data_IF_889708576339
#
_entry.id   IF_889708576339
#
_cell.length_a   1.000
_cell.length_b   1.000
_cell.length_c   1.000
_cell.angle_alpha   90.00
_cell.angle_beta   90.00
_cell.angle_gamma   90.00
#
_symmetry.space_group_name_H-M   'P 1'
#
loop_
_entity.id
_entity.type
_entity.pdbx_description
1 polymer ?
#
# COMPACT_ATOMS: atom_id res chain seq x y z
N UNK A 1 -7.09 -28.30 -18.88
CA UNK A 1 -7.84 -26.42 -18.20
C UNK A 1 -7.84 -26.85 -17.05
N UNK A 2 -6.39 -26.54 -16.54
CA UNK A 2 -5.65 -27.09 -15.36
C UNK A 2 -5.91 -26.10 -13.89
N UNK A 3 -6.79 -25.22 -13.57
CA UNK A 3 -7.22 -24.70 -13.11
C UNK A 3 -8.73 -24.27 -12.63
N UNK A 4 -9.47 -24.93 -11.59
CA UNK A 4 -10.35 -25.12 -11.84
C UNK A 4 -11.52 -23.97 -11.75
N UNK A 5 -10.67 -22.44 -11.87
CA UNK A 5 -11.10 -21.00 -11.59
C UNK A 5 -12.01 -21.00 -12.88
N UNK A 6 -12.86 -20.58 -12.82
CA UNK A 6 -14.15 -20.11 -13.96
C UNK A 6 -13.72 -19.10 -15.20
N UNK A 7 -13.92 -19.16 -16.70
CA UNK A 7 -13.45 -18.16 -17.25
C UNK A 7 -14.07 -16.95 -17.07
N UNK A 8 -13.10 -15.91 -17.02
CA UNK A 8 -13.40 -14.41 -16.89
C UNK A 8 -13.94 -13.92 -15.24
N UNK A 9 -12.68 -14.77 -14.17
CA UNK A 9 -12.97 -14.36 -12.75
C UNK A 9 -11.30 -13.56 -12.47
N UNK A 10 -11.06 -12.50 -12.03
CA UNK A 10 -9.65 -12.60 -12.16
C UNK A 10 -9.20 -13.28 -10.76
N UNK A 11 -7.64 -13.87 -11.15
CA UNK A 11 -7.35 -14.70 -10.15
C UNK A 11 -6.62 -14.09 -8.89
N UNK A 12 -6.41 -12.49 -8.61
CA UNK A 12 -6.17 -11.57 -7.77
C UNK A 12 -7.09 -10.63 -8.26
N UNK A 13 -7.81 -9.61 -7.39
CA UNK A 13 -8.57 -8.30 -6.91
C UNK A 13 -7.29 -7.73 -6.09
N UNK A 14 -6.70 -7.52 -5.92
CA UNK A 14 -6.07 -6.67 -4.90
C UNK A 14 -4.03 -6.75 -5.86
N UNK A 15 -3.37 -5.80 -6.11
CA UNK A 15 -2.10 -5.39 -6.74
C UNK A 15 -1.31 -4.43 -5.26
N UNK A 16 -0.19 -5.41 -4.95
CA UNK A 16 1.07 -4.75 -4.21
C UNK A 16 1.84 -4.43 -5.00
N UNK A 17 2.41 -3.38 -5.48
CA UNK A 17 3.76 -2.79 -6.23
C UNK A 17 4.55 -1.67 -5.69
N UNK A 18 5.91 -2.76 -5.01
CA UNK A 18 6.71 -1.86 -4.58
C UNK A 18 7.46 -1.32 -5.46
N UNK A 19 8.31 0.10 -5.35
CA UNK A 19 8.84 0.38 -6.13
C UNK A 19 10.03 1.26 -5.80
N UNK A 20 11.04 0.69 -5.55
CA UNK A 20 12.33 1.38 -5.12
C UNK A 20 13.04 2.27 -6.51
N UNK A 21 12.78 3.15 -5.57
CA UNK A 21 12.94 4.75 -6.86
C UNK A 21 14.15 5.53 -6.13
N UNK A 22 15.35 4.85 -6.86
CA UNK A 22 16.58 5.84 -6.52
C UNK A 22 16.46 7.26 -6.24
N UNK A 23 17.12 8.57 -5.81
CA UNK A 23 17.09 9.73 -5.17
C UNK A 23 16.97 10.87 -6.82
N UNK A 24 17.28 10.24 -7.65
CA UNK A 24 16.80 10.64 -9.02
C UNK A 24 15.70 10.35 -9.89
N UNK A 25 14.80 9.47 -8.76
CA UNK A 25 13.45 8.54 -9.65
C UNK A 25 12.29 9.89 -9.71
N UNK A 26 11.99 11.12 -8.67
CA UNK A 26 11.25 11.86 -8.35
C UNK A 26 11.68 12.72 -10.10
N UNK A 27 11.09 12.67 -10.87
CA UNK A 27 11.09 13.41 -11.90
C UNK A 27 11.26 14.63 -11.85
N UNK A 28 12.27 14.99 -12.19
CA UNK A 28 12.94 16.19 -11.86
C UNK A 28 13.65 16.22 -13.07
N UNK A 29 12.82 16.42 -14.42
CA UNK A 29 13.98 16.97 -15.91
C UNK A 29 13.87 18.34 -15.52
N UNK A 30 15.36 18.64 -16.00
CA UNK A 30 15.77 20.07 -15.71
C UNK A 30 14.89 21.15 -16.72
N UNK A 31 14.39 21.94 -15.77
CA UNK A 31 13.06 22.98 -16.80
C UNK A 31 11.73 21.77 -17.17
N UNK A 32 11.32 20.85 -16.36
CA UNK A 32 9.85 20.57 -16.53
C UNK A 32 9.11 20.03 -14.90
N UNK A 33 8.35 20.34 -15.27
CA UNK A 33 7.47 20.11 -13.78
C UNK A 33 5.99 19.54 -13.98
N UNK A 34 5.93 18.47 -12.90
CA UNK A 34 5.20 17.52 -13.37
C UNK A 34 3.99 18.03 -12.83
N UNK A 35 2.89 18.46 -13.37
CA UNK A 35 1.43 18.83 -12.89
C UNK A 35 0.34 17.87 -12.05
N UNK A 36 0.69 16.49 -12.99
CA UNK A 36 -0.42 15.80 -12.56
C UNK A 36 0.20 14.28 -13.27
N UNK A 37 0.31 12.93 -12.49
CA UNK A 37 0.22 11.57 -12.57
C UNK A 37 -1.24 10.73 -12.01
N UNK A 38 -1.82 10.57 -12.65
CA UNK A 38 -2.82 10.01 -12.48
C UNK A 38 -2.27 7.68 -12.84
N UNK A 39 -2.00 7.54 -12.00
CA UNK A 39 -1.57 6.14 -11.73
C UNK A 39 -3.32 5.39 -12.01
N UNK A 40 -3.09 4.22 -13.46
CA UNK A 40 -4.69 3.53 -13.79
C UNK A 40 -4.21 2.22 -13.23
N UNK A 41 -4.88 1.90 -12.49
CA UNK A 41 -5.33 0.39 -12.42
C UNK A 41 -6.42 -0.48 -12.88
N UNK A 42 -6.62 -1.91 -12.98
CA UNK A 42 -7.58 -3.07 -13.09
C UNK A 42 -7.71 -3.32 -12.02
N UNK A 43 -7.32 -3.06 -11.24
CA UNK A 43 -7.37 -4.29 -9.91
C UNK A 43 -8.22 -3.25 -9.01
N UNK A 44 -9.17 -3.59 -8.76
CA UNK A 44 -10.37 -3.26 -7.35
C UNK A 44 -9.73 -2.54 -6.21
N UNK A 45 -8.22 -2.92 -6.07
CA UNK A 45 -7.45 -2.77 -4.76
C UNK A 45 -5.80 -2.70 -5.18
N UNK A 46 -5.25 -1.13 -5.54
CA UNK A 46 -4.24 -1.48 -5.18
C UNK A 46 -3.37 -0.49 -4.33
N UNK A 47 -2.20 -1.01 -4.10
CA UNK A 47 -1.06 -0.01 -3.16
C UNK A 47 0.13 -0.06 -3.71
N UNK A 48 0.70 1.03 -4.32
CA UNK A 48 2.12 1.09 -4.66
C UNK A 48 2.55 1.85 -3.27
N UNK A 49 3.75 1.48 -2.92
CA UNK A 49 5.00 1.74 -2.31
C UNK A 49 5.96 1.99 -2.80
N UNK A 50 6.29 3.67 -2.57
CA UNK A 50 7.43 4.40 -3.62
C UNK A 50 8.41 4.29 -2.48
N UNK A 51 9.55 3.82 -2.53
CA UNK A 51 10.74 3.83 -2.09
C UNK A 51 12.02 4.25 -1.93
N UNK A 52 11.93 5.85 -1.53
CA UNK A 52 12.69 6.73 -1.77
C UNK A 52 14.26 6.95 -1.41
N UNK A 53 14.27 5.32 -0.16
CA UNK A 53 15.42 5.48 0.71
C UNK A 53 15.71 5.86 2.06
N UNK A 54 14.94 7.35 2.19
CA UNK A 54 14.73 8.28 3.62
C UNK A 54 13.54 8.07 3.95
N UNK A 55 12.29 7.56 2.95
CA UNK A 55 10.79 7.90 3.26
C UNK A 55 10.13 6.83 2.21
N UNK A 56 9.00 6.31 2.77
CA UNK A 56 8.06 5.38 1.99
C UNK A 56 7.16 6.41 1.59
N UNK A 57 6.71 6.30 0.45
CA UNK A 57 4.80 6.99 -0.24
C UNK A 57 4.06 5.77 -0.14
N UNK A 58 2.70 6.33 -0.01
CA UNK A 58 2.04 4.88 -0.12
C UNK A 58 1.02 5.36 -0.67
N UNK A 59 0.85 4.91 -1.81
CA UNK A 59 -0.71 5.48 -2.58
C UNK A 59 -1.64 4.48 -3.07
N UNK A 60 -3.13 4.45 -2.68
CA UNK A 60 -3.87 3.50 -2.34
C UNK A 60 -4.88 3.76 -3.81
N UNK A 61 -5.41 3.13 -4.83
CA UNK A 61 -6.38 2.83 -5.74
C UNK A 61 -7.16 1.96 -5.05
N UNK A 62 -8.65 1.92 -4.56
CA UNK A 62 -9.49 1.21 -4.06
C UNK A 62 -10.83 1.79 -5.07
N UNK A 63 -11.54 1.02 -5.34
CA UNK A 63 -13.24 0.77 -5.80
C UNK A 63 -13.56 0.37 -4.53
N UNK A 64 -15.17 1.64 -4.30
CA UNK A 64 -16.19 1.79 -3.55
C UNK A 64 -17.07 0.17 -3.18
N UNK A 65 -17.06 -0.52 -1.86
CA UNK A 65 -17.42 0.52 -0.74
C UNK A 65 -15.74 0.94 -0.14
N UNK A 66 -14.74 -0.13 -0.15
CA UNK A 66 -13.38 0.67 0.09
C UNK A 66 -12.77 2.02 0.25
N UNK A 67 -12.83 2.54 1.40
CA UNK A 67 -12.25 3.96 1.53
C UNK A 67 -10.62 4.06 1.38
N UNK A 68 -10.05 4.91 0.45
CA UNK A 68 -8.48 4.69 0.39
C UNK A 68 -7.63 4.77 1.61
N UNK A 69 -8.38 5.98 2.24
CA UNK A 69 -7.79 6.90 3.38
C UNK A 69 -8.03 5.59 4.60
N UNK A 70 -9.10 5.03 4.65
CA UNK A 70 -8.86 4.75 6.12
C UNK A 70 -8.25 3.21 5.80
N UNK A 71 -8.11 2.76 4.66
CA UNK A 71 -6.89 1.83 4.22
C UNK A 71 -5.69 2.41 3.73
N UNK A 72 -5.39 3.59 3.33
CA UNK A 72 -4.06 3.69 3.81
C UNK A 72 -3.18 4.11 5.58
N UNK A 73 -4.46 4.50 6.17
CA UNK A 73 -4.20 4.60 7.93
C UNK A 73 -3.82 3.38 8.32
N UNK A 74 -4.61 2.46 8.11
CA UNK A 74 -4.32 0.86 8.20
C UNK A 74 -3.24 0.57 7.79
N UNK A 75 -2.67 0.69 6.80
CA UNK A 75 -1.24 0.22 6.24
C UNK A 75 0.16 1.05 6.83
N UNK A 76 -0.27 2.07 7.54
CA UNK A 76 1.06 2.89 7.96
C UNK A 76 0.37 2.57 9.33
N UNK A 77 -0.45 2.56 9.79
CA UNK A 77 -0.55 2.03 11.21
C UNK A 77 0.30 -0.11 11.14
N UNK A 78 -0.02 -0.27 9.81
CA UNK A 78 0.63 -1.89 9.87
C UNK A 78 1.92 -1.76 9.93
N UNK A 79 2.82 -0.99 8.87
CA UNK A 79 4.19 -0.80 9.12
C UNK A 79 4.87 -0.38 10.23
N UNK A 80 4.59 0.64 10.80
CA UNK A 80 5.08 1.50 11.97
C UNK A 80 4.95 0.27 13.00
N UNK A 81 4.21 -0.71 13.14
CA UNK A 81 3.88 -1.61 14.48
C UNK A 81 4.88 -2.63 13.98
N UNK A 82 4.92 -2.90 12.68
CA UNK A 82 5.49 -3.64 12.23
C UNK A 82 7.44 -3.04 12.57
N UNK A 83 7.56 -2.44 12.11
CA UNK A 83 9.01 -1.84 12.40
C UNK A 83 9.21 -1.84 13.87
N UNK A 84 8.15 -1.45 14.71
CA UNK A 84 8.75 -1.74 16.15
C UNK A 84 8.71 -2.76 16.84
N UNK A 85 7.91 -3.94 16.47
CA UNK A 85 8.07 -5.37 16.76
C UNK A 85 9.68 -5.66 16.32
N UNK A 86 9.69 -5.11 14.73
CA UNK A 86 11.25 -6.17 14.51
C UNK A 86 12.74 -5.45 15.40
N UNK A 87 12.00 -3.97 15.96
CA UNK A 87 13.57 -3.75 16.64
C UNK A 87 13.54 -4.28 18.12
N UNK A 88 12.36 -4.15 18.42
CA UNK A 88 12.13 -4.72 20.23
C UNK A 88 11.54 -6.40 20.29
N UNK A 89 10.91 -6.56 19.58
CA UNK A 89 10.09 -7.50 19.81
C UNK A 89 10.33 -9.28 18.53
N UNK A 90 11.11 -9.12 17.45
CA UNK A 90 11.17 -9.87 16.48
C UNK A 90 10.57 -11.36 16.44
N UNK A 91 10.31 -11.70 17.49
CA UNK A 91 9.91 -13.16 17.55
C UNK A 91 8.13 -13.04 17.51
N UNK A 92 7.51 -12.05 17.87
CA UNK A 92 6.06 -11.58 18.03
C UNK A 92 5.69 -11.89 16.58
N UNK A 93 4.25 -12.69 16.87
CA UNK A 93 3.79 -12.98 15.74
C UNK A 93 2.87 -12.08 14.91
N UNK A 94 3.23 -11.77 13.70
CA UNK A 94 2.62 -10.83 12.65
C UNK A 94 1.07 -10.68 13.18
N UNK A 95 -0.18 -11.74 13.23
CA UNK A 95 -1.25 -11.72 13.68
C UNK A 95 -1.46 -10.77 15.14
N UNK A 96 -0.38 -10.48 15.70
CA UNK A 96 -0.40 -10.05 17.47
C UNK A 96 -0.60 -8.97 16.91
N UNK A 97 0.03 -7.80 15.82
CA UNK A 97 0.07 -6.67 15.43
C UNK A 97 -0.95 -5.88 15.30
N UNK A 98 -1.35 -4.71 15.82
CA UNK A 98 -2.09 -3.66 16.12
C UNK A 98 -2.34 -2.63 14.58
N UNK A 99 -3.23 -3.36 13.77
CA UNK A 99 -3.20 -2.46 12.87
C UNK A 99 -4.34 -1.29 12.49
N UNK A 100 -5.08 -1.27 13.92
CA UNK A 100 -6.02 -0.37 13.47
C UNK A 100 -5.51 1.16 14.35
N UNK A 101 -5.98 1.84 13.24
CA UNK A 101 -5.85 3.35 13.77
C UNK A 101 -6.78 3.79 14.56
N UNK A 102 -5.94 4.95 15.44
CA UNK A 102 -6.87 5.22 16.69
C UNK A 102 -8.29 5.56 16.20
N UNK A 103 -8.63 6.37 15.33
CA UNK A 103 -9.45 6.60 14.34
C UNK A 103 -10.62 5.37 14.13
N UNK A 104 -10.28 4.69 13.94
CA UNK A 104 -10.97 3.39 13.33
C UNK A 104 -11.65 2.27 14.42
N UNK A 105 -10.84 2.67 15.72
CA UNK A 105 -11.06 1.97 16.95
C UNK A 105 -12.76 2.59 17.72
N UNK A 106 -12.81 3.89 17.12
CA UNK A 106 -13.61 4.50 18.42
C UNK A 106 -14.81 4.58 17.00
N UNK A 107 -15.05 3.85 16.11
CA UNK A 107 -16.20 3.72 14.94
C UNK A 107 -16.82 2.02 15.04
N UNK A 108 -15.78 1.16 16.15
CA UNK A 108 -16.35 -0.26 16.28
C UNK A 108 -17.23 0.00 17.87
#
# INVERSE_FOLDING_TARGET
RCSSVATGVPLFSSLLNYRHQGEDSRLQWPGMRLLDGTERTNYPLCLSVNDYGSELDLIIHSMQPADPQRLCAMMQCALEQLTDALAHTPQMAVTQLDVLPAAERNLL
#
